data_IF_388722528931
#
_entry.id   IF_388722528931
#
_cell.length_a   1.000
_cell.length_b   1.000
_cell.length_c   1.000
_cell.angle_alpha   90.00
_cell.angle_beta   90.00
_cell.angle_gamma   90.00
#
_symmetry.space_group_name_H-M   'P 1'
#
loop_
_entity.id
_entity.type
_entity.pdbx_description
1 polymer ?
#
# COMPACT_ATOMS: atom_id res chain seq x y z
N UNK A 1 56.73 7.82 46.86
CA UNK A 1 55.54 7.60 47.90
C UNK A 1 54.20 8.45 47.58
N UNK A 2 54.79 9.91 47.67
CA UNK A 2 53.42 11.02 47.52
C UNK A 2 53.36 11.08 46.12
N UNK A 3 54.03 11.32 45.34
CA UNK A 3 54.08 11.22 43.77
C UNK A 3 52.87 9.97 43.31
N UNK A 4 53.93 8.59 43.86
CA UNK A 4 52.75 7.80 43.04
C UNK A 4 51.73 7.38 43.67
N UNK A 5 51.10 7.71 45.06
CA UNK A 5 50.01 7.73 45.31
C UNK A 5 48.87 8.27 44.83
N UNK A 6 49.68 9.65 44.36
CA UNK A 6 48.60 11.01 43.75
C UNK A 6 48.27 10.12 41.84
N UNK A 7 49.19 9.74 41.87
CA UNK A 7 49.18 8.92 39.97
C UNK A 7 48.06 7.72 40.22
N UNK A 8 48.30 6.66 41.42
CA UNK A 8 47.53 5.58 41.12
C UNK A 8 45.94 5.96 41.59
N UNK A 9 45.45 7.04 42.38
CA UNK A 9 44.49 7.63 42.14
C UNK A 9 43.84 8.16 41.15
N UNK A 10 44.85 9.05 40.79
CA UNK A 10 44.31 9.80 39.19
C UNK A 10 43.91 8.45 38.34
N UNK A 11 44.40 7.02 38.46
CA UNK A 11 44.52 6.25 37.16
C UNK A 11 43.27 5.53 37.83
N UNK A 12 42.88 5.53 39.03
CA UNK A 12 41.39 4.42 39.99
C UNK A 12 40.29 5.54 39.30
N UNK A 13 40.42 7.10 39.45
CA UNK A 13 39.26 7.76 39.25
C UNK A 13 39.25 7.56 37.10
N UNK A 14 39.84 7.71 36.43
CA UNK A 14 39.92 7.70 35.52
C UNK A 14 39.17 6.54 34.84
N UNK A 15 39.83 5.19 35.45
CA UNK A 15 39.17 3.77 35.49
C UNK A 15 37.49 4.31 35.57
N UNK A 16 37.12 4.50 36.76
CA UNK A 16 35.84 4.80 37.43
C UNK A 16 34.98 5.24 35.95
N UNK A 17 35.45 6.77 35.69
CA UNK A 17 35.22 7.16 34.40
C UNK A 17 34.77 6.52 33.16
N UNK A 18 35.82 5.84 32.73
CA UNK A 18 35.70 5.12 31.40
C UNK A 18 34.76 3.96 31.72
N UNK A 19 34.35 3.47 32.52
CA UNK A 19 33.60 2.06 32.79
C UNK A 19 31.89 2.85 32.94
N UNK A 20 31.92 4.12 33.78
CA UNK A 20 30.46 4.77 33.53
C UNK A 20 30.22 5.34 32.05
N UNK A 21 30.98 5.55 31.76
CA UNK A 21 30.92 6.17 29.66
C UNK A 21 30.59 5.00 28.94
N UNK A 22 31.86 4.16 29.58
CA UNK A 22 30.92 2.67 28.63
C UNK A 22 29.85 2.15 29.16
N UNK A 23 29.36 2.13 30.21
CA UNK A 23 27.94 1.78 30.72
C UNK A 23 26.93 2.82 30.17
N UNK A 24 27.54 4.10 30.00
CA UNK A 24 26.19 5.03 29.42
C UNK A 24 26.18 4.84 28.12
N UNK A 25 27.58 4.77 26.86
CA UNK A 25 27.00 3.59 26.29
C UNK A 25 25.87 2.88 25.46
N UNK A 26 26.30 1.90 26.39
CA UNK A 26 25.71 0.69 26.43
C UNK A 26 24.11 0.70 26.79
N UNK A 27 23.99 2.04 27.58
CA UNK A 27 22.46 2.06 27.94
C UNK A 27 21.50 2.58 26.76
N UNK A 28 22.81 3.78 26.40
CA UNK A 28 21.97 4.67 24.88
C UNK A 28 21.76 3.89 23.74
N UNK A 29 22.97 2.84 23.78
CA UNK A 29 21.69 1.69 22.46
C UNK A 29 21.05 1.31 22.55
N UNK A 30 20.73 0.59 23.64
CA UNK A 30 19.11 0.15 23.64
C UNK A 30 18.05 1.21 23.18
N UNK A 31 18.19 2.51 23.76
CA UNK A 31 17.46 3.36 23.70
C UNK A 31 17.57 4.20 21.64
N UNK A 32 18.28 4.10 21.76
CA UNK A 32 18.66 4.06 20.23
C UNK A 32 17.88 3.33 18.97
N UNK A 33 17.91 1.85 19.17
CA UNK A 33 17.36 0.69 18.47
C UNK A 33 15.96 1.07 19.25
N UNK A 34 15.65 1.27 19.93
CA UNK A 34 13.94 1.26 20.37
C UNK A 34 13.41 2.84 19.27
N UNK A 35 14.04 4.02 19.59
CA UNK A 35 14.18 5.39 18.12
C UNK A 35 13.79 5.16 16.52
N UNK A 36 15.27 4.07 16.84
CA UNK A 36 15.36 3.74 14.71
C UNK A 36 13.89 1.99 14.53
N UNK A 37 13.43 1.64 15.35
CA UNK A 37 12.28 1.03 15.17
C UNK A 37 11.15 2.01 14.99
N UNK A 38 10.72 2.95 15.59
CA UNK A 38 9.43 4.12 16.03
C UNK A 38 9.43 4.60 14.66
N UNK A 39 10.98 4.94 14.26
CA UNK A 39 11.30 5.89 13.17
C UNK A 39 10.68 5.03 11.82
N UNK A 40 11.40 4.15 11.50
CA UNK A 40 11.11 2.98 10.67
C UNK A 40 9.56 2.49 10.75
N UNK A 41 9.25 2.12 11.59
CA UNK A 41 7.47 2.10 11.35
C UNK A 41 6.43 3.50 11.34
N UNK A 42 6.99 4.04 11.36
CA UNK A 42 6.59 5.69 11.22
C UNK A 42 6.89 6.23 9.42
N UNK A 43 7.56 5.64 9.04
CA UNK A 43 8.39 6.10 7.68
C UNK A 43 7.96 4.62 6.78
N UNK A 44 7.80 3.53 6.87
CA UNK A 44 7.14 2.99 6.14
C UNK A 44 6.23 2.72 5.37
N UNK A 45 6.51 2.63 3.81
CA UNK A 45 5.68 2.21 2.65
C UNK A 45 4.55 1.58 3.42
N UNK A 46 3.21 2.02 3.08
CA UNK A 46 2.09 0.95 3.25
C UNK A 46 1.24 1.23 1.62
N UNK A 47 0.97 -0.08 0.77
CA UNK A 47 0.71 -0.88 -0.09
C UNK A 47 -0.45 -1.16 0.29
N UNK A 48 -1.78 -0.25 0.30
CA UNK A 48 -3.16 -0.44 0.34
C UNK A 48 -3.76 -0.97 -0.86
N UNK A 49 -4.27 -2.10 -1.07
CA UNK A 49 -5.01 -3.05 -2.12
C UNK A 49 -6.55 -2.77 -1.45
N UNK A 50 -7.62 -1.67 -2.42
CA UNK A 50 -8.85 -1.84 -2.00
C UNK A 50 -10.27 -1.70 -3.26
N UNK A 51 -10.75 -2.35 -3.08
CA UNK A 51 -12.11 -1.99 -4.07
C UNK A 51 -12.53 -0.66 -3.50
N UNK A 52 -13.26 -0.27 -5.01
CA UNK A 52 -14.25 1.05 -4.28
C UNK A 52 -15.25 1.07 -6.14
N UNK A 53 -15.80 1.51 -5.52
CA UNK A 53 -16.70 2.30 -6.63
C UNK A 53 -16.74 3.92 -7.29
N UNK A 54 -16.01 4.18 -8.39
CA UNK A 54 -16.47 5.70 -8.83
C UNK A 54 -17.31 5.84 -8.76
N UNK A 55 -17.67 7.45 -8.22
CA UNK A 55 -18.49 8.35 -8.32
C UNK A 55 -19.55 8.35 -9.75
N UNK A 56 -21.07 8.12 -10.29
CA UNK A 56 -21.41 8.02 -11.32
C UNK A 56 -21.24 6.76 -12.18
N UNK A 57 -20.65 5.67 -11.59
CA UNK A 57 -20.07 4.40 -12.45
C UNK A 57 -20.95 2.98 -12.06
N UNK A 58 -21.40 2.43 -12.95
CA UNK A 58 -21.81 0.83 -11.99
C UNK A 58 -21.08 0.08 -11.71
N UNK A 59 -19.28 0.47 -12.57
CA UNK A 59 -18.14 -0.26 -12.18
C UNK A 59 -17.77 -0.06 -10.76
N UNK A 60 -17.12 -1.76 -10.35
CA UNK A 60 -16.11 -1.85 -9.62
C UNK A 60 -14.63 -1.73 -10.37
N UNK A 61 -14.49 -0.33 -9.21
CA UNK A 61 -12.41 -0.44 -9.81
C UNK A 61 -11.54 -1.12 -8.56
N UNK A 62 -9.96 -1.77 -8.73
CA UNK A 62 -9.45 -1.48 -7.92
C UNK A 62 -8.42 -0.48 -7.41
N UNK A 63 -7.51 -0.24 -6.47
CA UNK A 63 -6.98 0.66 -6.26
C UNK A 63 -5.50 0.17 -5.67
N UNK A 64 -4.76 0.42 -6.32
CA UNK A 64 -3.48 -0.12 -5.68
C UNK A 64 -3.16 0.95 -4.84
N UNK A 65 -2.69 1.64 -3.74
CA UNK A 65 -2.53 2.88 -2.98
C UNK A 65 -1.05 3.38 -2.49
N UNK A 66 -0.11 3.35 -2.31
CA UNK A 66 1.02 4.02 -1.09
C UNK A 66 0.41 4.79 -0.38
N UNK A 67 0.05 4.42 0.60
CA UNK A 67 -0.49 5.65 2.37
C UNK A 67 0.21 5.96 2.67
N UNK A 68 1.50 5.06 2.79
CA UNK A 68 2.43 5.46 3.84
C UNK A 68 2.91 6.58 3.41
N UNK A 69 4.62 6.57 3.96
CA UNK A 69 5.19 8.09 4.12
C UNK A 69 6.68 8.32 3.14
N UNK A 70 7.05 6.87 2.77
CA UNK A 70 8.23 7.08 2.18
C UNK A 70 7.57 6.50 0.57
N UNK A 71 8.58 5.89 -0.48
CA UNK A 71 8.84 5.28 -1.95
C UNK A 71 8.90 4.12 -1.34
N UNK A 72 8.05 2.83 -2.06
CA UNK A 72 8.61 1.84 -1.88
C UNK A 72 9.31 1.57 -3.45
N UNK A 73 10.49 0.90 -3.11
CA UNK A 73 11.13 0.53 -3.99
C UNK A 73 11.08 -0.88 -4.68
N UNK A 74 11.08 -1.02 -5.50
CA UNK A 74 11.52 -2.34 -6.33
C UNK A 74 10.03 -3.05 -6.15
N UNK A 75 9.65 -2.63 -6.29
CA UNK A 75 7.09 -2.72 -5.74
C UNK A 75 7.35 -3.93 -7.26
N UNK A 76 6.72 -5.07 -6.51
CA UNK A 76 6.38 -6.27 -7.30
C UNK A 76 5.24 -6.44 -6.75
N UNK A 77 3.75 -6.51 -7.60
CA UNK A 77 2.83 -6.97 -7.18
C UNK A 77 2.41 -8.49 -7.94
N UNK A 78 1.80 -9.07 -7.17
CA UNK A 78 0.86 -10.39 -7.66
C UNK A 78 0.26 -10.61 -7.52
N UNK A 79 -0.87 -11.84 -8.23
CA UNK A 79 -1.88 -12.65 -7.81
C UNK A 79 -2.30 -13.35 -7.25
N UNK A 80 -3.00 -14.28 -6.37
CA UNK A 80 -2.87 -15.57 -6.31
C UNK A 80 -4.00 -16.49 -7.34
N UNK A 81 -4.61 -15.62 -7.70
CA UNK A 81 -5.84 -16.07 -8.54
C UNK A 81 -6.07 -15.16 -10.13
N UNK A 82 -6.01 -15.73 -11.19
CA UNK A 82 -6.36 -14.93 -12.41
C UNK A 82 -7.34 -14.20 -12.28
N UNK A 83 -8.08 -12.76 -12.75
CA UNK A 83 -8.88 -12.20 -13.00
C UNK A 83 -8.61 -11.24 -14.52
N UNK A 84 -9.66 -11.99 -14.88
CA UNK A 84 -10.14 -11.36 -16.11
C UNK A 84 -11.53 -10.20 -16.47
N UNK A 85 -10.89 -9.07 -16.55
CA UNK A 85 -11.62 -8.15 -16.32
C UNK A 85 -13.00 -7.88 -17.34
N UNK A 86 -13.68 -7.30 -16.64
CA UNK A 86 -15.37 -7.42 -17.92
C UNK A 86 -15.85 -8.83 -17.73
N UNK A 87 -15.43 -10.06 -17.05
CA UNK A 87 -15.77 -11.52 -17.33
C UNK A 87 -15.59 -12.18 -18.66
N UNK A 88 -14.06 -11.24 -19.77
CA UNK A 88 -13.72 -11.45 -20.78
C UNK A 88 -12.89 -12.30 -21.11
N UNK A 89 -13.07 -13.24 -21.48
CA UNK A 89 -11.61 -14.70 -21.24
C UNK A 89 -10.56 -14.38 -22.68
N UNK A 90 -11.21 -14.22 -23.50
CA UNK A 90 -11.02 -13.70 -24.99
C UNK A 90 -10.06 -12.66 -24.58
N UNK A 91 -8.88 -12.73 -24.10
CA UNK A 91 -7.49 -11.52 -24.11
C UNK A 91 -7.08 -11.89 -23.15
N UNK A 92 -5.40 -11.92 -23.54
CA UNK A 92 -4.37 -12.18 -22.30
C UNK A 92 -4.03 -10.48 -21.23
N UNK A 93 -4.62 -10.02 -22.82
CA UNK A 93 -4.05 -8.19 -21.56
C UNK A 93 -5.60 -8.23 -21.54
N UNK A 94 -6.43 -9.02 -21.12
CA UNK A 94 -7.64 -8.90 -20.08
C UNK A 94 -7.98 -9.45 -18.84
N UNK A 95 -6.44 -9.80 -18.21
CA UNK A 95 -6.44 -11.03 -17.16
C UNK A 95 -5.40 -9.31 -16.32
N UNK A 96 -6.07 -9.58 -15.16
CA UNK A 96 -5.00 -8.46 -14.24
C UNK A 96 -3.83 -9.02 -14.08
N UNK A 97 -3.13 -9.96 -14.04
CA UNK A 97 -1.99 -10.53 -14.24
C UNK A 97 -0.83 -10.29 -15.49
N UNK A 98 -1.40 -9.30 -16.54
CA UNK A 98 -0.63 -9.46 -17.43
C UNK A 98 -0.31 -7.82 -17.66
N UNK A 99 -0.91 -7.09 -16.78
CA UNK A 99 -0.93 -5.79 -16.67
C UNK A 99 0.59 -5.37 -16.67
N UNK A 100 1.58 -4.19 -16.76
CA UNK A 100 2.80 -3.90 -16.38
C UNK A 100 2.46 -3.93 -15.00
N UNK A 101 1.96 -3.40 -14.71
CA UNK A 101 1.99 -3.23 -13.25
C UNK A 101 2.03 -4.96 -12.15
N UNK A 102 1.30 -5.68 -12.65
CA UNK A 102 1.62 -6.82 -12.03
C UNK A 102 2.82 -8.30 -13.16
N UNK A 103 2.95 -7.80 -13.95
CA UNK A 103 4.21 -8.16 -14.98
C UNK A 103 5.56 -8.07 -14.53
N UNK A 104 5.92 -6.73 -14.43
CA UNK A 104 6.87 -5.54 -14.17
C UNK A 104 6.98 -5.18 -12.77
N UNK A 105 8.49 -5.19 -12.06
CA UNK A 105 8.70 -4.86 -11.04
C UNK A 105 8.27 -3.03 -11.07
N UNK A 106 8.28 -1.93 -10.23
CA UNK A 106 8.06 -0.61 -10.21
C UNK A 106 9.18 -0.47 -9.67
N UNK A 107 10.43 0.68 -10.37
CA UNK A 107 11.31 0.55 -9.11
C UNK A 107 11.41 2.13 -8.43
N UNK A 108 10.13 2.76 -8.30
CA UNK A 108 10.00 3.56 -7.16
C UNK A 108 8.03 3.80 -7.48
N UNK A 109 7.70 3.65 -6.43
CA UNK A 109 5.81 3.69 -6.38
C UNK A 109 5.55 4.46 -4.94
N UNK A 110 5.95 5.80 -5.15
CA UNK A 110 6.37 7.04 -3.78
C UNK A 110 4.78 7.12 -3.16
N UNK A 111 5.16 8.12 -2.14
CA UNK A 111 3.86 8.47 -1.28
C UNK A 111 2.85 8.61 -2.25
N UNK A 112 1.26 8.61 -2.01
CA UNK A 112 0.22 8.70 -2.49
C UNK A 112 0.10 8.78 -3.82
N UNK A 113 1.18 7.71 -4.43
CA UNK A 113 0.88 7.65 -6.20
C UNK A 113 0.20 6.88 -6.02
N UNK A 114 -1.26 6.19 -6.84
CA UNK A 114 -2.48 5.09 -7.18
C UNK A 114 -2.32 4.52 -8.54
N UNK A 115 -2.64 3.20 -8.78
CA UNK A 115 -2.77 2.15 -9.70
C UNK A 115 -4.37 2.46 -9.29
N UNK A 116 -5.45 2.55 -10.72
CA UNK A 116 -6.30 2.17 -10.66
C UNK A 116 -7.24 1.39 -11.68
N UNK A 117 -7.58 0.01 -11.73
CA UNK A 117 -7.67 -0.88 -12.30
C UNK A 117 -9.30 -0.84 -12.54
N UNK A 118 -9.44 -0.55 -13.94
CA UNK A 118 -10.98 -0.95 -13.90
C UNK A 118 -11.73 -2.76 -13.71
N UNK A 119 -12.29 -3.38 -12.57
CA UNK A 119 -12.84 -4.53 -12.60
C UNK A 119 -13.99 -5.56 -13.72
N UNK A 120 -14.84 -4.44 -13.66
CA UNK A 120 -16.38 -4.34 -14.63
C UNK A 120 -17.01 -4.50 -13.61
N UNK A 121 -18.16 -3.94 -14.37
CA UNK A 121 -19.86 -3.77 -14.28
C UNK A 121 -20.17 -4.43 -13.03
N UNK A 122 -21.06 -3.91 -12.18
CA UNK A 122 -21.60 -5.18 -11.00
C UNK A 122 -22.67 -6.12 -11.57
N UNK A 123 -23.01 -6.04 -12.66
CA UNK A 123 -23.95 -6.93 -13.43
C UNK A 123 -23.15 -8.14 -13.51
N UNK A 124 -22.30 -8.05 -14.31
CA UNK A 124 -20.90 -8.73 -14.64
C UNK A 124 -20.23 -9.60 -13.44
N UNK A 125 -19.95 -8.86 -12.58
CA UNK A 125 -19.51 -9.57 -11.70
C UNK A 125 -20.04 -10.40 -10.55
N UNK A 126 -21.59 -10.12 -10.54
CA UNK A 126 -22.30 -10.65 -9.45
C UNK A 126 -23.53 -11.10 -9.86
N UNK A 127 -23.84 -11.22 -11.54
CA UNK A 127 -25.14 -11.20 -12.09
C UNK A 127 -25.41 -12.87 -12.48
N UNK A 128 -26.46 -13.05 -12.82
CA UNK A 128 -26.76 -14.66 -13.00
C UNK A 128 -25.84 -15.38 -13.79
N UNK A 129 -25.00 -14.76 -14.78
CA UNK A 129 -24.34 -15.02 -15.81
C UNK A 129 -22.44 -14.97 -15.25
N UNK A 130 -22.39 -14.40 -14.08
CA UNK A 130 -21.17 -14.42 -13.13
C UNK A 130 -20.19 -15.99 -13.56
N UNK A 131 -18.88 -15.65 -13.79
CA UNK A 131 -18.19 -17.10 -13.66
C UNK A 131 -16.66 -16.37 -12.76
N UNK A 132 -17.47 -17.24 -11.59
CA UNK A 132 -16.31 -17.23 -10.53
C UNK A 132 -14.83 -17.46 -10.49
N UNK A 133 -14.74 -18.24 -11.59
CA UNK A 133 -13.62 -19.11 -12.02
C UNK A 133 -12.78 -18.23 -13.32
N UNK A 134 -13.62 -16.98 -13.91
CA UNK A 134 -13.25 -15.82 -14.92
C UNK A 134 -12.59 -14.47 -13.70
N UNK A 135 -13.71 -14.24 -13.09
CA UNK A 135 -13.41 -12.77 -12.74
C UNK A 135 -13.87 -12.96 -10.88
N UNK A 136 -13.26 -13.50 -10.08
CA UNK A 136 -13.38 -14.30 -8.93
C UNK A 136 -13.77 -13.17 -7.83
N UNK A 137 -14.70 -13.15 -7.37
CA UNK A 137 -15.62 -12.22 -5.94
C UNK A 137 -14.60 -12.02 -4.82
N UNK A 138 -13.31 -12.81 -4.76
CA UNK A 138 -12.20 -13.09 -3.78
C UNK A 138 -11.15 -12.99 -3.95
N UNK A 139 -9.95 -12.48 -3.78
CA UNK A 139 -8.94 -12.69 -4.48
C UNK A 139 -7.43 -12.32 -3.37
N UNK A 140 -6.39 -12.28 -3.44
CA UNK A 140 -5.31 -11.81 -3.05
C UNK A 140 -4.62 -11.08 -3.55
N UNK A 141 -4.18 -9.57 -3.53
CA UNK A 141 -2.94 -8.58 -4.29
C UNK A 141 -1.79 -8.79 -2.83
N UNK A 142 -0.87 -9.71 -3.88
CA UNK A 142 0.47 -9.24 -2.32
C UNK A 142 1.68 -8.41 -3.20
N UNK A 143 1.61 -7.77 -2.02
CA UNK A 143 2.65 -6.31 -2.70
C UNK A 143 4.22 -6.97 -1.79
N UNK A 144 5.20 -7.32 -2.58
CA UNK A 144 6.37 -7.08 -2.04
C UNK A 144 7.25 -6.17 -2.42
N UNK A 145 8.20 -5.47 -1.54
CA UNK A 145 8.79 -3.82 -1.80
C UNK A 145 10.09 -3.90 -1.10
N UNK A 146 10.77 -3.45 -1.16
CA UNK A 146 11.74 -2.76 -0.45
C UNK A 146 11.90 -1.18 0.46
N UNK A 147 12.24 -1.41 0.98
CA UNK A 147 12.71 0.26 2.50
C UNK A 147 14.01 -0.16 3.17
N UNK A 148 14.73 1.25 3.10
CA UNK A 148 15.59 1.24 3.99
C UNK A 148 16.57 0.47 4.55
N UNK A 149 16.62 -0.70 3.06
CA UNK A 149 17.56 -2.38 2.89
C UNK A 149 16.77 -3.29 3.22
N UNK A 150 15.33 -2.73 3.86
CA UNK A 150 14.78 -3.92 4.06
C UNK A 150 13.49 -4.29 2.94
N UNK A 151 13.26 -5.68 3.44
CA UNK A 151 12.19 -6.05 2.07
C UNK A 151 10.91 -6.22 3.41
N UNK A 152 9.59 -5.85 2.44
CA UNK A 152 8.20 -5.91 3.29
C UNK A 152 7.68 -6.93 2.00
N UNK A 153 6.56 -7.89 2.90
CA UNK A 153 5.70 -8.03 1.57
C UNK A 153 4.21 -7.96 2.46
N UNK A 154 3.16 -7.85 2.03
CA UNK A 154 1.75 -7.38 1.99
C UNK A 154 0.78 -7.90 1.42
N UNK A 155 -0.04 -9.12 1.80
CA UNK A 155 -0.75 -9.61 1.48
C UNK A 155 -2.08 -9.08 1.52
N UNK A 156 -2.49 -8.30 0.76
CA UNK A 156 -4.33 -7.77 0.51
C UNK A 156 -5.16 -8.65 0.07
N UNK A 157 -6.07 -8.64 1.23
CA UNK A 157 -6.95 -9.81 0.83
C UNK A 157 -8.45 -9.04 0.44
N UNK A 158 -8.66 -9.08 -0.91
CA UNK A 158 -9.72 -7.85 -1.85
C UNK A 158 -11.14 -9.18 -1.50
N UNK A 159 -11.94 -8.77 -1.12
CA UNK A 159 -13.49 -8.76 -1.46
C UNK A 159 -14.36 -8.07 -1.94
N UNK A 160 -15.21 -8.50 -3.17
CA UNK A 160 -16.29 -7.55 -3.90
C UNK A 160 -17.78 -7.92 -3.59
N UNK A 161 -17.85 -9.01 -2.45
CA UNK A 161 -19.32 -9.06 -1.79
C UNK A 161 -19.67 -8.28 -1.32
N UNK A 162 -19.05 -7.60 -0.43
CA UNK A 162 -19.87 -6.31 0.13
C UNK A 162 -20.26 -5.40 -0.38
N UNK A 163 -19.97 -5.15 -1.70
CA UNK A 163 -20.57 -4.50 -2.91
C UNK A 163 -22.04 -4.36 -3.34
N UNK A 164 -22.19 -5.89 -3.26
CA UNK A 164 -23.75 -6.27 -3.44
C UNK A 164 -24.86 -5.83 -2.67
N UNK A 165 -25.60 -4.84 -3.62
CA UNK A 165 -26.56 -4.06 -3.16
C UNK A 165 -25.91 -2.57 -2.34
N UNK A 166 -24.70 -2.73 -2.37
CA UNK A 166 -24.68 -0.83 -1.97
C UNK A 166 -24.94 -0.45 -3.27
N UNK A 167 -24.92 0.85 -2.80
CA UNK A 167 -25.06 1.97 -3.73
C UNK A 167 -23.60 3.06 -3.70
N UNK A 168 -22.96 3.18 -4.74
CA UNK A 168 -22.00 4.26 -4.82
C UNK A 168 -22.39 5.92 -4.64
N UNK A 169 -21.38 6.68 -3.85
CA UNK A 169 -21.81 7.86 -3.97
C UNK A 169 -22.08 8.88 -5.19
N UNK A 170 -23.14 9.41 -4.94
CA UNK A 170 -23.49 10.83 -6.30
C UNK A 170 -22.81 11.97 -6.33
N UNK A 171 -21.90 12.66 -6.91
CA UNK A 171 -21.78 13.81 -6.58
C UNK A 171 -22.79 14.92 -7.04
N UNK A 172 -23.72 15.74 -5.97
CA UNK A 172 -24.52 16.48 -6.50
C UNK A 172 -24.09 17.81 -7.40
N UNK A 173 -22.91 18.11 -7.47
CA UNK A 173 -22.51 19.03 -8.30
C UNK A 173 -22.75 18.65 -9.93
N UNK A 174 -22.29 17.46 -9.73
CA UNK A 174 -22.17 16.55 -11.32
C UNK A 174 -23.68 16.50 -11.53
N UNK A 175 -24.36 15.91 -10.76
CA UNK A 175 -25.73 15.82 -11.41
C UNK A 175 -26.20 17.03 -11.68
N UNK A 176 -26.14 18.10 -11.16
CA UNK A 176 -26.73 19.72 -11.32
C UNK A 176 -26.00 19.85 -13.00
N UNK A 177 -24.94 19.96 -13.51
CA UNK A 177 -24.07 19.99 -14.31
C UNK A 177 -24.87 19.39 -15.69
N UNK A 178 -24.88 17.92 -15.29
CA UNK A 178 -25.94 17.07 -15.82
C UNK A 178 -27.29 17.69 -16.30
N UNK A 179 -27.81 17.81 -15.33
CA UNK A 179 -29.29 18.40 -15.52
C UNK A 179 -29.42 20.11 -16.49
N UNK A 180 -28.27 20.61 -16.36
CA UNK A 180 -28.15 22.32 -16.92
C UNK A 180 -27.66 21.65 -18.47
N UNK A 181 -26.60 20.46 -18.76
CA UNK A 181 -26.57 19.90 -20.16
C UNK A 181 -27.58 19.49 -20.69
N UNK A 182 -28.69 19.01 -20.28
CA UNK A 182 -29.67 18.18 -20.69
C UNK A 182 -30.70 19.12 -20.84
N UNK A 183 -31.20 20.13 -20.24
CA UNK A 183 -31.93 21.65 -20.31
C UNK A 183 -31.33 21.80 -21.90
N UNK A 184 -30.13 22.50 -22.12
CA UNK A 184 -29.47 23.34 -23.23
C UNK A 184 -29.49 22.69 -24.07
N UNK A 185 -29.36 21.05 -24.58
CA UNK A 185 -29.71 20.05 -25.32
C UNK A 185 -30.93 20.21 -26.36
N UNK A 186 -32.38 20.34 -25.18
CA UNK A 186 -33.61 20.26 -25.26
C UNK A 186 -33.88 21.69 -25.99
N UNK A 187 -33.07 22.86 -25.98
CA UNK A 187 -33.55 23.89 -26.53
C UNK A 187 -32.86 24.29 -27.90
N UNK A 188 -32.16 23.46 -28.09
CA UNK A 188 -31.44 23.48 -29.55
C UNK A 188 -31.85 22.49 -30.50
#
# INVERSE_FOLDING_TARGET
MVIESLTALLVLITAIYAYLTYRMAKASEASMEAVRDQSEAMLRPYITVAPFIRPHTPFLYLRVKNTGRMGARNLHLTLDRDFFQYGEKDGADKNLRSKSAFSTPIDCFPPGAELIFALGPGWVLFGKSAQPDVSPTQFNVTATYEFLGKKAEEVNRVDLRPYIGSEGELDPVVEELERIRKVMEKKK
#
